data_IF_135204691001
#
_entry.id   IF_135204691001
#
_cell.length_a   1.000
_cell.length_b   1.000
_cell.length_c   1.000
_cell.angle_alpha   90.00
_cell.angle_beta   90.00
_cell.angle_gamma   90.00
#
_symmetry.space_group_name_H-M   'P 1'
#
loop_
_entity.id
_entity.type
_entity.pdbx_description
1 polymer ?
#
# COMPACT_ATOMS: atom_id res chain seq x y z
N UNK A 1 12.64 -13.55 75.84
CA UNK A 1 11.19 -13.45 74.99
C UNK A 1 12.01 -13.00 73.95
N UNK A 2 12.09 -13.13 72.59
CA UNK A 2 11.90 -13.17 71.36
C UNK A 2 10.95 -12.61 70.64
N UNK A 3 11.04 -11.53 70.00
CA UNK A 3 9.37 -10.92 69.63
C UNK A 3 10.15 -11.32 67.73
N UNK A 4 9.19 -12.08 67.23
CA UNK A 4 9.08 -12.35 65.94
C UNK A 4 8.48 -11.57 64.99
N UNK A 5 9.28 -10.42 64.40
CA UNK A 5 8.18 -10.02 63.64
C UNK A 5 7.66 -10.26 62.36
N UNK A 6 6.36 -10.63 61.50
CA UNK A 6 6.57 -11.50 60.10
C UNK A 6 5.43 -9.95 59.77
N UNK A 7 6.86 -9.95 58.77
CA UNK A 7 6.79 -8.89 57.52
C UNK A 7 5.84 -9.97 56.55
N UNK A 8 4.61 -9.39 56.47
CA UNK A 8 3.47 -9.42 55.03
C UNK A 8 3.87 -8.99 54.15
N UNK A 9 4.55 -9.57 53.16
CA UNK A 9 4.68 -8.87 51.80
C UNK A 9 3.83 -9.26 50.95
N UNK A 10 2.78 -7.85 50.73
CA UNK A 10 1.51 -8.13 49.86
C UNK A 10 2.32 -7.91 48.76
N UNK A 11 2.06 -9.03 47.62
CA UNK A 11 1.97 -8.90 46.36
C UNK A 11 1.25 -8.08 45.55
N UNK A 12 1.44 -6.90 45.25
CA UNK A 12 0.51 -6.40 44.59
C UNK A 12 0.64 -6.53 43.22
N UNK A 13 -0.13 -7.88 42.61
CA UNK A 13 0.08 -8.10 41.13
C UNK A 13 -1.30 -7.10 40.47
N UNK A 14 -0.72 -5.81 39.85
CA UNK A 14 -0.85 -4.95 39.22
C UNK A 14 -1.73 -5.74 37.61
N UNK A 15 -3.08 -6.40 37.99
CA UNK A 15 -3.84 -6.96 36.73
C UNK A 15 -4.47 -5.72 35.90
N UNK A 16 -3.67 -5.25 34.62
CA UNK A 16 -3.90 -4.54 34.06
C UNK A 16 -5.25 -5.11 33.55
N UNK A 17 -6.18 -4.27 33.23
CA UNK A 17 -7.46 -4.68 32.94
C UNK A 17 -7.23 -3.90 31.70
N UNK A 18 -7.32 -5.04 30.96
CA UNK A 18 -6.88 -4.26 29.49
C UNK A 18 -8.88 -4.38 29.33
N UNK A 19 -9.48 -2.72 29.31
CA UNK A 19 -10.80 -2.73 29.03
C UNK A 19 -10.69 -3.14 27.68
N UNK A 20 -11.06 -3.96 27.17
CA UNK A 20 -11.53 -4.19 25.47
C UNK A 20 -12.68 -3.71 25.31
N UNK A 21 -11.48 -2.53 24.31
CA UNK A 21 -12.21 -1.39 23.30
C UNK A 21 -12.52 -2.41 22.14
N UNK A 22 -13.59 -2.95 22.72
CA UNK A 22 -14.60 -3.66 21.04
C UNK A 22 -15.14 -2.77 20.39
N UNK A 23 -14.10 -2.95 18.76
CA UNK A 23 -14.55 -2.56 17.90
C UNK A 23 -13.47 -1.74 16.87
N UNK A 24 -12.99 -1.40 16.91
CA UNK A 24 -11.77 -0.48 16.02
C UNK A 24 -9.70 -0.69 16.15
N UNK A 25 -9.86 -1.77 17.10
CA UNK A 25 -8.64 -2.45 17.42
C UNK A 25 -7.98 -2.61 15.89
N UNK A 26 -7.96 -2.42 15.16
CA UNK A 26 -7.48 -2.77 13.68
C UNK A 26 -6.99 -1.48 13.28
N UNK A 27 -8.26 -0.17 13.44
CA UNK A 27 -7.61 0.88 12.73
C UNK A 27 -7.27 1.56 13.57
N UNK A 28 -7.34 1.49 14.97
CA UNK A 28 -6.36 2.28 16.10
C UNK A 28 -4.39 1.55 15.80
N UNK A 29 -4.60 0.38 15.19
CA UNK A 29 -3.37 -0.15 15.00
C UNK A 29 -3.02 0.25 13.75
N UNK A 30 -3.81 0.56 12.59
CA UNK A 30 -2.83 0.91 11.60
C UNK A 30 -2.62 2.69 11.63
N UNK A 31 -3.51 3.20 12.45
CA UNK A 31 -3.59 4.67 12.87
C UNK A 31 -1.85 4.76 13.74
N UNK A 32 -1.53 3.74 14.49
CA UNK A 32 -0.43 4.03 15.58
C UNK A 32 0.35 3.30 14.56
N UNK A 33 0.67 2.28 13.48
CA UNK A 33 1.10 1.95 12.49
C UNK A 33 1.91 3.09 11.95
N UNK A 34 0.59 3.90 10.87
CA UNK A 34 0.82 4.73 10.37
C UNK A 34 1.24 6.01 11.06
N UNK A 35 1.00 6.25 12.13
CA UNK A 35 1.56 7.30 13.44
C UNK A 35 2.90 7.20 13.71
N UNK A 36 3.47 5.81 13.72
CA UNK A 36 4.71 5.20 14.57
C UNK A 36 5.31 5.20 13.24
N UNK A 37 5.19 5.21 11.92
CA UNK A 37 6.00 5.05 10.98
C UNK A 37 6.22 6.45 10.05
N UNK A 38 5.43 7.53 10.52
CA UNK A 38 5.65 8.88 10.27
C UNK A 38 6.17 9.06 11.11
N UNK A 39 6.41 9.38 12.22
CA UNK A 39 7.41 9.26 12.98
C UNK A 39 9.01 9.04 13.30
N UNK A 40 9.08 7.66 13.17
CA UNK A 40 10.35 7.43 12.36
C UNK A 40 10.87 7.94 10.85
N UNK A 41 9.70 8.69 9.90
CA UNK A 41 10.22 8.61 8.52
C UNK A 41 11.21 9.95 8.36
N UNK A 42 11.31 10.67 9.66
CA UNK A 42 12.16 11.59 9.81
C UNK A 42 13.74 11.06 9.40
N UNK A 43 13.96 9.99 9.93
CA UNK A 43 15.38 9.39 10.16
C UNK A 43 15.73 9.02 8.66
N UNK A 44 14.64 8.08 8.52
CA UNK A 44 14.63 7.14 7.39
C UNK A 44 14.57 7.51 6.09
N UNK A 45 14.09 9.05 5.57
CA UNK A 45 13.66 9.84 4.39
C UNK A 45 14.73 9.46 3.64
N UNK A 46 16.26 9.05 4.05
CA UNK A 46 17.59 9.27 2.73
C UNK A 46 17.98 7.65 2.54
N UNK A 47 17.24 6.88 3.25
CA UNK A 47 17.51 5.24 3.17
C UNK A 47 16.32 4.83 1.94
N UNK A 48 15.09 5.17 1.93
CA UNK A 48 13.71 4.43 1.78
C UNK A 48 13.82 4.52 -0.09
N UNK A 49 14.68 5.52 -0.84
CA UNK A 49 14.84 5.41 -2.10
C UNK A 49 15.83 4.47 -2.61
N UNK A 50 16.16 3.63 -1.43
CA UNK A 50 16.77 2.10 -1.45
C UNK A 50 16.51 1.07 -1.38
N UNK A 51 15.43 0.85 -1.23
CA UNK A 51 15.26 -0.52 -0.66
C UNK A 51 13.87 -0.58 -1.63
N UNK A 52 13.24 -0.10 -2.24
CA UNK A 52 12.35 -0.50 -3.29
C UNK A 52 13.14 -1.62 -4.01
N UNK A 53 13.06 -2.90 -3.67
CA UNK A 53 14.22 -4.01 -4.24
C UNK A 53 13.95 -3.78 -5.87
N UNK A 54 15.48 -2.96 -5.70
CA UNK A 54 16.25 -3.56 -7.61
C UNK A 54 16.28 -4.76 -7.32
N UNK A 55 15.72 -5.68 -7.96
CA UNK A 55 15.69 -7.01 -8.21
C UNK A 55 17.08 -7.04 -8.41
N UNK A 56 18.13 -7.34 -7.95
CA UNK A 56 19.66 -7.17 -7.31
C UNK A 56 20.23 -7.48 -8.77
N UNK A 57 21.15 -7.51 -9.50
CA UNK A 57 22.14 -8.34 -10.08
C UNK A 57 22.73 -9.52 -9.96
N UNK A 58 22.16 -9.72 -8.67
CA UNK A 58 22.45 -10.95 -7.84
C UNK A 58 22.02 -12.19 -9.06
N UNK A 59 21.38 -11.86 -9.88
CA UNK A 59 21.07 -13.68 -10.43
C UNK A 59 22.22 -13.71 -11.85
N UNK A 60 22.68 -12.43 -11.86
CA UNK A 60 23.91 -12.48 -12.80
C UNK A 60 25.41 -13.52 -12.26
N UNK A 61 25.15 -13.27 -10.88
CA UNK A 61 26.75 -14.13 -10.58
C UNK A 61 26.96 -15.56 -10.56
N UNK A 62 25.34 -16.48 -10.65
CA UNK A 62 25.54 -17.68 -10.98
C UNK A 62 25.32 -18.32 -12.12
N UNK A 63 26.06 -17.40 -13.51
CA UNK A 63 25.46 -17.77 -14.37
C UNK A 63 26.78 -18.94 -15.44
N UNK A 64 26.49 -19.96 -15.66
CA UNK A 64 27.46 -20.86 -16.97
C UNK A 64 27.43 -20.02 -17.88
N UNK A 65 28.84 -20.18 -18.34
CA UNK A 65 29.21 -19.10 -19.08
C UNK A 65 28.11 -18.95 -20.50
N UNK A 66 27.35 -20.08 -20.95
CA UNK A 66 26.35 -20.16 -21.78
C UNK A 66 25.04 -19.80 -22.15
N UNK A 67 24.69 -19.24 -20.53
CA UNK A 67 23.29 -19.05 -20.39
C UNK A 67 22.77 -17.33 -20.43
N UNK A 68 22.01 -16.62 -20.30
CA UNK A 68 21.52 -15.04 -20.89
C UNK A 68 20.31 -14.91 -20.45
N UNK A 69 19.97 -14.36 -18.99
CA UNK A 69 18.61 -13.97 -18.09
C UNK A 69 18.52 -12.92 -18.35
N UNK A 70 16.99 -12.40 -18.84
CA UNK A 70 16.21 -11.05 -18.91
C UNK A 70 15.23 -11.06 -18.26
N UNK A 71 15.53 -10.07 -17.30
CA UNK A 71 14.27 -9.47 -16.68
C UNK A 71 13.46 -8.35 -17.14
N UNK A 72 12.20 -8.86 -17.74
CA UNK A 72 11.54 -7.15 -18.07
C UNK A 72 10.61 -6.58 -17.02
N UNK A 73 10.24 -5.93 -16.72
CA UNK A 73 9.73 -5.17 -15.21
C UNK A 73 8.79 -3.94 -15.93
N UNK A 74 7.57 -4.57 -16.52
CA UNK A 74 6.52 -3.34 -16.81
C UNK A 74 5.28 -2.83 -15.88
N UNK A 75 4.74 -1.66 -16.40
CA UNK A 75 3.86 -1.27 -15.02
C UNK A 75 2.63 -0.87 -16.55
N UNK A 76 1.58 -0.66 -15.72
CA UNK A 76 0.22 -0.28 -16.32
C UNK A 76 -0.68 0.62 -15.42
N UNK A 77 -0.54 2.29 -15.76
CA UNK A 77 -1.71 2.93 -14.86
C UNK A 77 -2.93 2.42 -15.56
N UNK A 78 -3.92 2.31 -14.68
CA UNK A 78 -5.07 2.07 -14.92
C UNK A 78 -6.30 3.09 -14.11
N UNK A 79 -7.06 4.12 -14.91
CA UNK A 79 -8.22 4.61 -14.01
C UNK A 79 -9.21 4.00 -13.15
N UNK A 80 -9.67 3.55 -12.00
CA UNK A 80 -10.61 2.66 -11.68
C UNK A 80 -11.84 2.77 -12.54
N UNK A 81 -12.74 2.13 -12.47
CA UNK A 81 -14.15 1.61 -13.04
C UNK A 81 -14.84 2.05 -11.82
N UNK A 82 -14.74 2.59 -10.55
CA UNK A 82 -15.49 2.35 -9.55
C UNK A 82 -14.75 2.81 -8.53
N UNK A 83 -15.74 3.48 -7.46
CA UNK A 83 -14.95 3.93 -6.02
C UNK A 83 -15.89 3.80 -5.35
N UNK A 84 -15.25 3.90 -3.58
CA UNK A 84 -16.06 3.27 -2.38
C UNK A 84 -15.82 3.72 -1.11
N UNK A 85 -16.05 4.94 -1.01
CA UNK A 85 -16.04 6.01 -0.02
C UNK A 85 -16.95 5.36 0.86
N UNK A 86 -16.14 5.55 2.23
CA UNK A 86 -16.51 5.09 3.04
C UNK A 86 -15.94 5.95 4.96
N UNK A 87 -17.47 6.69 4.98
CA UNK A 87 -17.66 7.65 6.07
C UNK A 87 -17.72 6.93 7.50
N UNK A 88 -17.06 7.12 8.53
CA UNK A 88 -17.46 7.11 10.07
C UNK A 88 -18.58 7.84 10.66
N UNK A 89 -19.37 7.64 10.88
CA UNK A 89 -20.66 7.90 11.64
C UNK A 89 -20.68 7.69 13.28
N UNK A 90 -20.06 8.83 14.10
CA UNK A 90 -19.95 8.41 15.87
C UNK A 90 -21.12 9.31 16.27
N UNK A 91 -22.05 8.65 17.02
CA UNK A 91 -22.71 9.74 17.77
C UNK A 91 -22.90 9.71 19.15
N UNK A 92 -23.64 10.30 20.35
CA UNK A 92 -23.88 10.15 21.49
C UNK A 92 -24.78 10.54 22.01
N UNK A 93 -25.61 9.82 22.32
CA UNK A 93 -27.04 9.76 23.75
C UNK A 93 -27.52 9.68 24.29
N UNK A 94 -28.57 9.87 24.82
CA UNK A 94 -28.98 9.80 26.68
C UNK A 94 -29.89 7.86 26.79
N UNK A 95 -29.88 7.93 25.42
CA UNK A 95 -30.64 6.54 25.18
C UNK A 95 -30.05 5.66 23.51
N UNK A 96 -30.20 4.77 24.31
CA UNK A 96 -29.81 3.76 22.89
C UNK A 96 -30.80 3.75 21.68
N UNK A 97 -32.29 4.44 21.55
CA UNK A 97 -33.12 3.88 21.29
C UNK A 97 -32.67 6.10 20.36
N UNK A 98 -32.57 6.88 21.14
CA UNK A 98 -32.04 8.11 20.98
C UNK A 98 -31.11 8.22 19.82
N UNK A 99 -30.00 7.54 20.07
CA UNK A 99 -28.64 7.44 19.60
C UNK A 99 -28.89 7.21 18.18
N UNK A 100 -29.90 5.72 18.12
CA UNK A 100 -30.05 5.12 16.99
C UNK A 100 -30.53 6.08 16.05
N UNK A 101 -31.79 6.87 16.40
CA UNK A 101 -32.63 8.21 15.81
C UNK A 101 -31.44 8.71 14.98
N UNK A 102 -30.55 9.28 15.85
CA UNK A 102 -29.72 10.53 15.47
C UNK A 102 -28.99 10.01 14.24
N UNK A 103 -28.18 8.90 14.51
CA UNK A 103 -27.29 8.27 13.40
C UNK A 103 -28.05 8.52 11.98
N UNK A 104 -29.49 7.51 12.23
CA UNK A 104 -30.35 7.16 11.21
C UNK A 104 -30.77 8.35 10.33
N UNK A 105 -31.24 9.43 10.79
CA UNK A 105 -31.54 10.94 10.86
C UNK A 105 -30.45 11.44 9.49
N UNK A 106 -29.64 11.29 10.15
CA UNK A 106 -28.23 12.25 9.63
C UNK A 106 -27.96 11.02 8.23
N UNK A 107 -27.69 9.93 8.19
CA UNK A 107 -27.77 8.86 7.17
C UNK A 107 -28.64 9.47 5.94
N UNK A 108 -29.85 9.07 6.84
CA UNK A 108 -30.90 9.52 5.64
C UNK A 108 -31.31 10.31 4.91
N UNK A 109 -30.74 12.00 5.48
CA UNK A 109 -30.86 13.15 5.15
C UNK A 109 -29.57 13.38 4.29
N UNK A 110 -28.47 12.82 4.02
CA UNK A 110 -27.47 12.62 3.33
C UNK A 110 -28.00 11.46 2.37
N UNK A 111 -28.66 10.74 2.14
CA UNK A 111 -29.07 9.64 1.50
C UNK A 111 -29.70 10.36 0.37
N UNK A 112 -30.98 11.16 1.02
CA UNK A 112 -31.75 11.42 0.15
C UNK A 112 -30.94 12.37 -1.16
N UNK A 113 -30.25 13.43 -0.19
CA UNK A 113 -29.55 14.46 -1.28
C UNK A 113 -28.51 13.79 -1.70
N UNK A 114 -28.07 12.75 -2.04
CA UNK A 114 -27.44 12.04 -3.09
C UNK A 114 -28.14 11.39 -3.97
N UNK A 115 -29.49 10.69 -3.45
CA UNK A 115 -30.35 10.34 -4.68
C UNK A 115 -30.77 11.28 -5.43
N UNK A 116 -30.80 12.78 -5.37
CA UNK A 116 -30.75 13.89 -6.26
C UNK A 116 -29.96 13.99 -7.02
N UNK A 117 -28.90 13.05 -6.81
CA UNK A 117 -27.47 13.31 -8.04
C UNK A 117 -27.34 11.92 -8.62
N UNK A 118 -28.38 11.07 -8.60
CA UNK A 118 -28.11 9.77 -9.19
C UNK A 118 -28.08 8.96 -8.37
N UNK A 119 -27.44 8.64 -7.23
CA UNK A 119 -27.12 7.07 -6.52
C UNK A 119 -28.86 6.72 -6.21
N UNK A 120 -28.71 5.61 -6.46
CA UNK A 120 -30.06 4.48 -5.82
C UNK A 120 -29.65 4.01 -4.45
N UNK A 121 -30.21 2.98 -3.86
CA UNK A 121 -30.41 2.66 -2.34
C UNK A 121 -28.79 1.75 -2.62
N UNK A 122 -29.13 0.97 -3.96
CA UNK A 122 -28.22 0.04 -4.19
C UNK A 122 -26.07 0.45 -4.33
N UNK A 123 -26.26 1.85 -4.61
CA UNK A 123 -25.16 2.47 -3.95
C UNK A 123 -24.57 2.72 -2.47
N UNK A 124 -25.65 1.97 -1.44
CA UNK A 124 -25.66 2.31 -0.27
C UNK A 124 -25.63 1.47 0.59
N UNK A 125 -24.49 1.36 1.60
CA UNK A 125 -24.57 0.02 2.25
C UNK A 125 -24.02 0.78 3.71
N UNK A 126 -24.58 0.26 5.07
CA UNK A 126 -23.82 0.55 6.24
C UNK A 126 -23.56 -0.36 7.22
N UNK A 127 -22.68 -0.70 8.16
CA UNK A 127 -22.72 -1.39 9.04
C UNK A 127 -22.66 -1.03 10.26
N UNK A 128 -23.07 -1.39 11.08
CA UNK A 128 -23.01 -1.25 12.80
C UNK A 128 -22.00 -1.92 13.20
N UNK A 129 -20.44 -0.30 13.90
CA UNK A 129 -19.84 -0.79 14.08
C UNK A 129 -19.68 -1.24 16.13
N UNK A 130 -19.77 -0.52 16.91
CA UNK A 130 -20.29 -0.35 17.91
C UNK A 130 -21.74 -0.05 18.70
N UNK A 131 -22.20 -0.30 19.31
CA UNK A 131 -23.46 0.72 20.24
C UNK A 131 -22.47 0.61 21.82
N UNK A 132 -21.92 1.19 22.87
CA UNK A 132 -21.57 1.02 23.70
C UNK A 132 -22.22 2.43 24.88
N UNK A 133 -22.28 1.93 26.40
CA UNK A 133 -22.83 2.73 27.02
C UNK A 133 -21.24 3.40 27.39
N UNK A 134 -21.66 4.75 27.62
CA UNK A 134 -20.62 5.84 27.68
C UNK A 134 -20.86 6.00 29.20
N UNK A 135 -19.58 6.22 30.11
CA UNK A 135 -19.62 6.62 31.61
C UNK A 135 -18.72 7.89 31.71
N UNK A 136 -19.50 8.41 32.89
CA UNK A 136 -18.98 9.73 33.18
C UNK A 136 -18.86 9.80 34.76
N UNK A 137 -17.42 10.62 34.92
CA UNK A 137 -17.36 9.89 36.85
C UNK A 137 -18.00 11.34 37.54
N UNK A 138 -19.18 10.93 38.58
CA UNK A 138 -19.99 12.13 39.35
C UNK A 138 -18.35 12.20 40.62
N UNK A 139 -18.35 13.40 40.78
CA UNK A 139 -17.48 13.85 41.71
C UNK A 139 -18.59 14.17 43.04
N UNK A 140 -18.53 13.22 44.03
CA UNK A 140 -18.69 13.57 45.17
C UNK A 140 -17.94 13.99 46.04
N UNK A 141 -18.13 15.48 46.71
CA UNK A 141 -16.47 16.31 47.44
C UNK A 141 -17.36 16.28 49.02
N UNK A 142 -16.60 15.71 49.96
CA UNK A 142 -16.48 15.72 51.82
C UNK A 142 -15.28 16.67 51.86
N UNK A 143 -15.59 17.49 53.05
CA UNK A 143 -14.95 18.43 53.60
C UNK A 143 -12.84 18.06 53.37
N UNK A 144 -13.09 16.69 53.51
CA UNK A 144 -11.40 16.54 53.16
C UNK A 144 -10.99 15.44 52.31
N UNK A 145 -12.24 15.15 51.35
CA UNK A 145 -11.40 13.66 50.40
C UNK A 145 -12.64 14.24 49.26
N UNK A 146 -12.47 13.53 48.21
CA UNK A 146 -13.29 13.39 46.54
C UNK A 146 -13.35 12.09 46.50
N UNK A 147 -14.32 11.61 46.46
CA UNK A 147 -14.81 10.32 45.89
C UNK A 147 -15.04 10.80 44.60
N UNK A 148 -15.04 9.62 43.30
CA UNK A 148 -15.06 9.59 42.18
C UNK A 148 -15.55 8.23 41.74
N UNK A 149 -17.49 8.16 41.78
CA UNK A 149 -18.15 7.18 40.93
C UNK A 149 -18.29 7.03 39.44
N UNK A 150 -17.85 6.32 39.09
CA UNK A 150 -18.59 6.09 37.54
C UNK A 150 -19.78 5.97 37.23
N UNK A 151 -20.55 6.47 36.16
CA UNK A 151 -21.91 6.28 36.56
C UNK A 151 -22.09 6.44 34.82
N UNK A 152 -23.18 5.87 34.30
CA UNK A 152 -23.49 5.80 33.37
C UNK A 152 -24.60 6.59 32.35
N UNK A 153 -23.96 7.54 31.50
CA UNK A 153 -24.23 9.19 31.34
C UNK A 153 -25.51 8.93 29.67
N UNK A 154 -25.34 7.98 29.06
CA UNK A 154 -25.77 7.58 27.74
C UNK A 154 -25.16 6.24 27.10
N UNK A 155 -25.06 6.44 25.70
CA UNK A 155 -24.46 5.68 24.64
C UNK A 155 -23.77 6.28 23.66
N UNK A 156 -22.87 5.75 23.04
CA UNK A 156 -22.09 5.75 21.98
C UNK A 156 -22.55 4.80 20.89
N UNK A 157 -22.95 5.09 19.49
CA UNK A 157 -22.99 4.39 18.54
C UNK A 157 -22.14 4.81 17.57
N UNK A 158 -21.33 4.07 16.80
CA UNK A 158 -20.52 4.07 15.37
C UNK A 158 -21.02 2.71 14.27
N UNK A 159 -21.39 3.75 13.14
CA UNK A 159 -21.64 3.23 11.78
C UNK A 159 -20.40 3.89 11.29
N UNK A 160 -20.37 2.74 9.67
CA UNK A 160 -19.60 3.16 8.99
C UNK A 160 -20.68 3.35 7.15
N UNK A 161 -20.37 4.20 7.09
CA UNK A 161 -21.38 4.44 5.49
C UNK A 161 -20.56 4.17 4.39
N UNK A 162 -20.60 3.44 3.76
CA UNK A 162 -19.97 3.04 2.28
C UNK A 162 -21.10 3.38 1.79
N UNK A 163 -20.41 4.08 0.22
CA UNK A 163 -21.08 5.11 -0.76
C UNK A 163 -20.00 4.85 -2.36
N UNK A 164 -20.72 4.19 -3.34
CA UNK A 164 -20.78 2.91 -4.28
C UNK A 164 -20.68 4.37 -4.92
N UNK A 165 -19.61 4.90 -5.97
CA UNK A 165 -19.70 5.60 -7.18
C UNK A 165 -19.10 5.31 -8.06
N UNK A 166 -18.90 6.21 -9.81
CA UNK A 166 -18.36 5.39 -11.15
C UNK A 166 -17.86 6.72 -11.45
N UNK A 167 -17.77 7.73 -10.84
CA UNK A 167 -17.21 9.20 -11.94
C UNK A 167 -16.27 9.79 -10.19
N UNK A 168 -15.39 9.89 -10.77
CA UNK A 168 -13.68 10.60 -9.20
C UNK A 168 -14.59 11.87 -9.15
N UNK A 169 -15.00 12.74 -10.15
CA UNK A 169 -15.56 14.05 -9.63
C UNK A 169 -16.70 14.11 -8.67
N UNK A 170 -17.58 13.11 -8.65
CA UNK A 170 -18.93 13.38 -7.43
C UNK A 170 -18.14 13.04 -6.09
N UNK A 171 -16.86 12.96 -5.93
CA UNK A 171 -16.61 12.74 -4.67
C UNK A 171 -16.38 14.18 -3.96
N UNK A 172 -16.18 15.19 -4.68
CA UNK A 172 -16.41 16.38 -3.72
C UNK A 172 -17.74 16.81 -3.75
N UNK A 173 -18.94 16.40 -4.53
CA UNK A 173 -20.60 15.90 -3.83
C UNK A 173 -20.69 15.47 -2.79
N UNK A 174 -20.50 14.23 -2.61
CA UNK A 174 -20.20 13.27 -1.41
C UNK A 174 -19.91 14.22 -0.22
N UNK A 175 -18.36 14.83 -0.30
CA UNK A 175 -17.69 15.31 0.85
C UNK A 175 -18.80 16.68 0.87
N UNK A 176 -19.51 17.04 0.38
CA UNK A 176 -20.24 18.07 0.87
C UNK A 176 -21.43 18.36 1.23
N UNK A 177 -22.32 17.00 0.60
CA UNK A 177 -23.21 16.44 1.38
C UNK A 177 -23.43 15.91 2.55
N UNK A 178 -22.46 15.22 2.73
CA UNK A 178 -22.44 14.43 4.12
C UNK A 178 -21.66 15.80 5.13
N UNK A 179 -20.61 16.41 5.02
CA UNK A 179 -20.65 17.69 5.50
C UNK A 179 -21.89 18.32 6.26
N UNK A 180 -22.84 18.60 5.14
CA UNK A 180 -24.25 19.07 5.14
C UNK A 180 -24.91 18.33 6.30
N UNK A 181 -25.05 17.48 6.77
CA UNK A 181 -25.72 16.15 6.75
C UNK A 181 -24.63 15.82 8.66
N UNK A 182 -24.12 16.43 9.03
CA UNK A 182 -22.82 16.45 10.41
C UNK A 182 -21.80 14.87 9.93
N UNK A 183 -21.80 15.08 8.85
CA UNK A 183 -20.80 13.12 8.70
C UNK A 183 -19.87 14.06 8.18
N UNK A 184 -18.39 13.48 8.82
CA UNK A 184 -17.42 14.22 8.60
C UNK A 184 -15.75 13.89 7.92
N UNK A 185 -16.26 12.25 8.92
CA UNK A 185 -15.01 11.25 9.00
C UNK A 185 -14.98 10.83 7.59
N UNK A 186 -14.31 11.06 6.59
CA UNK A 186 -14.02 10.02 5.41
C UNK A 186 -12.66 9.25 5.65
N UNK A 187 -13.14 8.23 5.81
CA UNK A 187 -12.15 7.10 6.38
C UNK A 187 -11.06 6.69 5.49
N UNK A 188 -11.52 6.05 4.34
CA UNK A 188 -10.88 6.02 2.86
C UNK A 188 -11.67 6.00 1.70
N UNK A 189 -11.33 6.18 0.19
CA UNK A 189 -11.82 6.07 -0.82
C UNK A 189 -11.19 4.58 -1.06
N UNK A 190 -12.00 3.39 -1.41
CA UNK A 190 -11.35 2.19 -2.38
C UNK A 190 -11.70 2.08 -4.13
N UNK A 191 -10.50 2.03 -4.54
CA UNK A 191 -10.38 1.78 -6.29
C UNK A 191 -10.69 0.64 -6.53
N UNK A 192 -11.93 0.54 -7.75
CA UNK A 192 -12.02 -0.88 -8.24
C UNK A 192 -11.43 -0.68 -9.67
N UNK A 193 -10.74 -1.87 -10.15
CA UNK A 193 -10.56 -1.77 -11.57
C UNK A 193 -11.26 -3.06 -11.78
N UNK A 194 -12.00 -3.11 -12.80
CA UNK A 194 -12.77 -4.39 -13.62
C UNK A 194 -11.76 -5.23 -14.23
N UNK A 195 -12.33 -6.31 -14.82
CA UNK A 195 -11.19 -7.48 -15.19
C UNK A 195 -9.69 -7.20 -15.26
N UNK A 196 -9.16 -7.57 -14.33
CA UNK A 196 -7.96 -7.56 -13.58
C UNK A 196 -7.19 -8.11 -14.43
N UNK A 197 -7.69 -9.53 -15.01
CA UNK A 197 -6.97 -10.85 -15.79
C UNK A 197 -6.49 -10.04 -17.27
N UNK A 198 -7.71 -9.40 -17.92
CA UNK A 198 -7.07 -8.78 -18.84
C UNK A 198 -5.95 -7.47 -18.93
N UNK A 199 -6.14 -6.76 -18.03
CA UNK A 199 -4.54 -6.45 -17.84
C UNK A 199 -3.45 -6.50 -17.42
N UNK A 200 -3.55 -7.73 -16.77
CA UNK A 200 -2.27 -8.90 -16.75
C UNK A 200 -1.62 -9.83 -18.03
N UNK A 201 -2.90 -9.54 -18.64
CA UNK A 201 -2.41 -10.48 -19.91
C UNK A 201 -1.80 -9.36 -21.36
N UNK A 202 -2.50 -8.16 -21.00
CA UNK A 202 -1.71 -6.98 -21.54
C UNK A 202 -0.28 -7.16 -21.53
N UNK A 203 0.09 -6.96 -19.77
CA UNK A 203 1.59 -6.55 -19.80
C UNK A 203 2.23 -7.79 -19.77
N UNK A 204 1.94 -9.22 -20.22
CA UNK A 204 2.34 -10.19 -20.45
C UNK A 204 2.77 -9.78 -21.48
N UNK A 205 2.15 -9.61 -22.67
CA UNK A 205 2.01 -9.43 -24.19
C UNK A 205 3.02 -8.49 -24.70
N UNK A 206 3.52 -6.95 -23.66
CA UNK A 206 3.95 -6.36 -23.97
C UNK A 206 5.21 -6.73 -23.88
N UNK A 207 5.14 -7.58 -22.41
CA UNK A 207 6.80 -8.05 -22.00
C UNK A 207 7.26 -8.95 -23.07
N UNK A 208 6.98 -9.79 -23.30
CA UNK A 208 7.48 -10.81 -24.56
C UNK A 208 7.41 -10.15 -26.15
N UNK A 209 6.51 -9.62 -25.85
CA UNK A 209 6.80 -8.78 -27.30
C UNK A 209 8.29 -7.79 -26.84
N UNK A 210 8.76 -7.23 -26.22
CA UNK A 210 9.79 -6.36 -25.46
C UNK A 210 10.61 -7.47 -25.51
N UNK A 211 11.27 -8.49 -24.91
CA UNK A 211 12.20 -9.61 -24.98
C UNK A 211 12.51 -10.04 -26.00
N UNK A 212 11.64 -10.23 -27.09
CA UNK A 212 11.56 -10.71 -28.63
C UNK A 212 12.63 -9.54 -29.48
N UNK A 213 12.09 -8.48 -28.87
CA UNK A 213 12.64 -6.87 -29.53
C UNK A 213 13.96 -6.87 -29.39
N UNK A 214 14.52 -7.04 -28.13
CA UNK A 214 15.92 -7.40 -27.01
C UNK A 214 16.20 -8.24 -27.85
N UNK A 215 16.10 -9.64 -28.01
CA UNK A 215 17.06 -10.72 -28.66
C UNK A 215 16.90 -10.66 -30.13
N UNK A 216 16.11 -9.70 -30.98
CA UNK A 216 16.60 -9.33 -32.45
C UNK A 216 17.75 -8.57 -32.27
N UNK A 217 17.61 -7.31 -31.32
CA UNK A 217 18.74 -6.47 -31.30
C UNK A 217 20.11 -7.22 -31.10
N UNK A 218 19.93 -8.16 -29.72
CA UNK A 218 21.59 -8.68 -29.39
C UNK A 218 22.07 -9.83 -30.55
N UNK A 219 20.87 -10.35 -31.54
CA UNK A 219 21.42 -10.84 -33.00
C UNK A 219 21.97 -9.88 -33.74
N UNK A 220 21.93 -8.80 -34.34
CA UNK A 220 22.74 -7.49 -35.09
C UNK A 220 24.08 -7.33 -34.08
N UNK A 221 23.97 -7.52 -32.81
CA UNK A 221 25.39 -7.83 -32.28
C UNK A 221 26.29 -8.64 -31.87
N UNK A 222 25.73 -9.89 -32.89
CA UNK A 222 26.87 -11.54 -33.02
C UNK A 222 26.34 -11.77 -32.01
N UNK A 223 25.22 -11.84 -31.37
CA UNK A 223 24.52 -12.54 -30.16
C UNK A 223 23.79 -13.78 -30.58
N UNK A 224 23.72 -14.59 -31.10
CA UNK A 224 22.78 -15.37 -31.28
C UNK A 224 21.89 -16.34 -30.28
N UNK A 225 21.06 -16.10 -29.39
CA UNK A 225 20.31 -16.86 -28.44
C UNK A 225 19.62 -18.19 -29.06
N UNK A 226 19.84 -19.05 -28.31
CA UNK A 226 18.85 -20.40 -28.92
C UNK A 226 17.58 -19.90 -28.68
N UNK A 227 16.91 -20.32 -29.93
CA UNK A 227 15.23 -20.39 -29.61
C UNK A 227 14.77 -21.16 -28.66
N UNK A 228 15.01 -22.09 -27.64
CA UNK A 228 14.69 -22.61 -26.47
C UNK A 228 14.70 -22.02 -25.47
N UNK A 229 14.09 -21.30 -24.66
CA UNK A 229 13.89 -20.54 -23.88
C UNK A 229 13.21 -21.08 -22.47
N UNK A 230 13.78 -20.32 -21.56
CA UNK A 230 12.86 -20.88 -19.99
C UNK A 230 12.13 -20.00 -18.80
N UNK A 231 11.18 -19.59 -19.10
CA UNK A 231 10.28 -18.70 -17.96
C UNK A 231 11.33 -19.29 -17.12
N UNK A 232 11.79 -18.40 -15.99
CA UNK A 232 12.41 -18.56 -14.63
C UNK A 232 11.21 -18.06 -13.82
N UNK A 233 10.97 -17.05 -13.94
CA UNK A 233 9.67 -16.60 -12.82
C UNK A 233 8.50 -15.62 -13.82
N UNK A 234 7.79 -15.34 -13.36
CA UNK A 234 6.50 -14.32 -13.71
C UNK A 234 6.22 -14.53 -12.43
N UNK A 235 5.40 -12.07 -12.35
CA UNK A 235 5.54 -12.05 -10.94
C UNK A 235 4.45 -11.02 -11.69
N UNK A 236 3.24 -11.06 -10.67
CA UNK A 236 2.46 -9.92 -11.30
C UNK A 236 1.83 -9.25 -9.56
N UNK A 237 1.83 -7.56 -9.74
CA UNK A 237 1.27 -7.37 -8.10
C UNK A 237 0.22 -6.12 -8.84
N UNK A 238 -0.39 -5.79 -7.92
CA UNK A 238 -1.77 -4.46 -7.94
C UNK A 238 -1.13 -3.60 -6.82
N UNK A 239 -1.21 -2.53 -6.89
CA UNK A 239 -1.05 -1.02 -5.74
C UNK A 239 -2.08 -0.35 -6.11
N UNK A 240 -2.80 0.11 -5.01
CA UNK A 240 -3.62 0.75 -4.80
C UNK A 240 -3.63 2.34 -4.35
N UNK A 241 -3.97 3.45 -5.29
CA UNK A 241 -3.67 4.58 -4.49
C UNK A 241 -3.67 4.91 -2.91
N UNK A 242 -4.53 4.50 -2.31
CA UNK A 242 -4.63 4.05 -0.70
C UNK A 242 -3.04 4.60 -0.04
N UNK A 243 -2.68 3.17 -1.03
CA UNK A 243 -1.04 2.67 0.03
C UNK A 243 0.09 3.96 -0.60
N UNK A 244 -0.41 4.52 -1.47
CA UNK A 244 0.61 5.78 -2.04
C UNK A 244 0.05 7.10 -1.61
N UNK A 245 -0.19 7.54 -0.46
CA UNK A 245 -0.39 8.70 0.11
C UNK A 245 0.22 8.73 0.94
N UNK A 246 1.34 9.40 0.71
CA UNK A 246 2.01 10.05 1.84
C UNK A 246 1.90 11.56 2.36
N UNK A 247 2.33 11.32 3.85
CA UNK A 247 2.35 13.09 4.31
C UNK A 247 3.59 13.46 4.20
N UNK A 248 2.98 15.10 4.03
CA UNK A 248 4.12 15.99 3.70
C UNK A 248 3.73 17.24 4.96
N UNK A 249 5.03 17.61 5.98
CA UNK A 249 4.25 18.42 6.72
C UNK A 249 5.39 20.07 6.07
N UNK A 250 3.90 20.93 5.75
CA UNK A 250 4.33 22.18 5.48
C UNK A 250 4.89 22.65 6.12
N UNK A 251 6.33 23.45 5.80
CA UNK A 251 7.04 24.63 6.76
C UNK A 251 6.49 26.05 6.93
N UNK A 252 5.22 26.52 6.99
CA UNK A 252 4.94 28.06 7.31
C UNK A 252 5.84 28.53 8.13
N UNK A 253 6.55 29.53 7.75
CA UNK A 253 7.29 30.85 7.92
C UNK A 253 7.59 30.98 9.64
N UNK A 254 8.19 30.50 10.18
CA UNK A 254 8.58 30.71 11.77
C UNK A 254 8.99 31.99 11.59
N UNK A 255 8.86 32.95 12.09
CA UNK A 255 9.29 34.53 12.68
C UNK A 255 10.76 34.20 13.19
N UNK A 256 11.28 35.08 12.49
CA UNK A 256 12.86 35.03 12.95
C UNK A 256 12.81 35.25 14.60
N UNK A 257 12.24 36.15 15.33
CA UNK A 257 12.00 36.64 16.25
C UNK A 257 11.47 35.58 17.23
N UNK A 258 10.52 34.75 16.93
CA UNK A 258 10.11 33.72 17.54
C UNK A 258 11.39 31.72 17.59
N UNK A 259 12.02 32.52 16.92
CA UNK A 259 13.06 31.29 16.76
C UNK A 259 14.37 32.17 18.30
N UNK A 260 14.42 33.03 18.77
CA UNK A 260 14.96 33.63 19.33
C UNK A 260 14.93 33.59 21.20
N UNK A 261 13.02 33.23 20.87
CA UNK A 261 12.19 33.09 22.64
C UNK A 261 12.72 31.49 22.35
N UNK A 262 13.35 31.25 24.11
CA UNK A 262 12.79 30.14 24.76
C UNK A 262 11.93 29.29 24.95
N UNK A 263 10.78 30.21 24.73
CA UNK A 263 9.41 30.24 25.45
C UNK A 263 8.35 30.16 23.91
N UNK A 264 8.71 29.05 23.08
CA UNK A 264 7.61 28.77 21.80
C UNK A 264 6.50 27.82 22.10
N UNK A 265 5.01 28.54 21.91
CA UNK A 265 4.15 27.55 22.00
C UNK A 265 3.84 27.11 20.60
N UNK A 266 4.09 25.93 20.29
CA UNK A 266 3.75 25.51 18.85
C UNK A 266 2.18 24.35 18.96
N UNK A 267 2.03 25.50 17.86
CA UNK A 267 0.55 24.79 17.34
C UNK A 267 0.91 23.86 16.66
N UNK A 268 -0.07 22.33 16.95
CA UNK A 268 0.06 21.29 15.93
C UNK A 268 -0.88 21.37 14.72
N UNK A 269 0.57 21.67 13.37
CA UNK A 269 -0.31 21.93 12.02
C UNK A 269 -0.62 20.58 11.61
N UNK A 270 -1.76 20.98 10.79
CA UNK A 270 -2.08 19.73 10.08
C UNK A 270 -0.94 19.23 9.19
N UNK A 271 -1.00 17.84 8.77
CA UNK A 271 -0.01 17.30 7.91
C UNK A 271 -1.03 17.31 6.40
N UNK A 272 -0.02 17.78 5.19
CA UNK A 272 -1.09 17.32 3.92
C UNK A 272 -0.59 16.38 3.14
N UNK A 273 -1.23 15.41 2.88
CA UNK A 273 -1.15 14.19 2.32
C UNK A 273 -1.16 14.60 0.37
N UNK A 274 -0.18 13.95 -0.29
CA UNK A 274 -0.05 13.64 -1.27
C UNK A 274 -0.13 12.17 -2.33
N UNK A 275 -0.72 12.15 -3.16
CA UNK A 275 -0.13 10.60 -4.10
C UNK A 275 1.11 10.63 -4.66
N UNK A 276 1.92 9.69 -4.70
CA UNK A 276 2.73 9.46 -5.04
C UNK A 276 3.23 8.03 -5.92
N UNK A 277 3.13 8.05 -7.09
CA UNK A 277 2.97 7.27 -8.14
C UNK A 277 4.25 6.27 -7.97
N UNK A 278 4.41 5.41 -8.00
CA UNK A 278 5.46 3.83 -8.62
C UNK A 278 6.60 5.14 -9.39
N UNK A 279 7.62 5.08 -9.50
CA UNK A 279 8.69 5.41 -10.32
C UNK A 279 9.02 5.04 -11.51
N UNK A 280 8.63 5.63 -12.59
CA UNK A 280 8.33 4.95 -13.87
C UNK A 280 9.63 4.26 -15.07
N UNK A 281 10.80 4.99 -13.75
CA UNK A 281 12.42 4.66 -13.96
C UNK A 281 12.59 3.20 -13.60
N UNK A 282 11.90 3.05 -12.76
CA UNK A 282 12.28 1.53 -12.87
C UNK A 282 11.67 0.28 -13.78
N UNK A 283 11.34 0.67 -14.52
CA UNK A 283 10.32 -0.27 -15.78
C UNK A 283 10.62 0.33 -16.63
N UNK A 284 10.83 -1.19 -17.82
CA UNK A 284 11.51 -1.22 -18.97
C UNK A 284 10.19 -0.54 -19.99
N UNK A 285 8.99 -1.13 -19.75
CA UNK A 285 7.36 -0.55 -20.33
C UNK A 285 6.28 0.19 -18.89
N UNK A 286 5.77 1.06 -19.47
CA UNK A 286 4.87 2.03 -19.15
C UNK A 286 3.98 2.20 -19.80
N UNK A 287 2.78 1.56 -19.37
CA UNK A 287 1.63 1.83 -20.22
C UNK A 287 0.69 2.86 -19.26
N UNK A 288 0.12 4.08 -20.23
CA UNK A 288 -0.51 5.19 -19.72
C UNK A 288 0.24 6.12 -19.19
N UNK A 289 1.13 6.25 -19.04
CA UNK A 289 2.08 7.23 -18.23
C UNK A 289 1.72 8.48 -18.02
N UNK A 290 0.98 8.63 -18.95
CA UNK A 290 -0.16 10.53 -18.78
C UNK A 290 -1.49 10.44 -17.54
N UNK A 291 -1.50 9.60 -17.12
CA UNK A 291 -2.71 9.37 -16.17
C UNK A 291 -2.33 10.22 -14.87
N UNK A 292 -2.93 11.35 -14.95
CA UNK A 292 -2.74 12.65 -13.66
C UNK A 292 -3.36 12.00 -12.02
N UNK A 293 -5.00 11.64 -12.18
CA UNK A 293 -5.36 11.08 -11.22
C UNK A 293 -4.72 10.22 -10.70
N UNK A 294 -5.21 9.63 -9.37
CA UNK A 294 -4.58 8.40 -8.79
C UNK A 294 -5.13 7.42 -9.06
N UNK A 295 -4.45 6.73 -9.53
CA UNK A 295 -4.65 5.27 -10.33
C UNK A 295 -4.27 4.09 -9.91
N UNK A 296 -5.02 2.38 -10.02
CA UNK A 296 -4.83 1.83 -9.57
C UNK A 296 -2.89 1.18 -10.79
N UNK A 297 -2.03 0.92 -10.17
CA UNK A 297 -0.59 0.45 -11.07
C UNK A 297 -0.82 -0.64 -11.00
N UNK A 298 -0.58 -1.53 -12.05
CA UNK A 298 -0.42 -3.21 -12.59
C UNK A 298 0.79 -3.12 -12.35
N UNK A 299 1.37 -4.21 -11.53
CA UNK A 299 3.04 -3.94 -11.80
C UNK A 299 2.92 -5.77 -12.62
N UNK A 300 4.14 -5.80 -13.79
CA UNK A 300 4.73 -7.34 -14.28
C UNK A 300 6.10 -7.32 -14.81
N UNK A 301 6.70 -8.44 -13.85
CA UNK A 301 8.12 -8.82 -14.21
C UNK A 301 7.99 -10.04 -14.73
N UNK A 302 8.84 -10.42 -15.77
CA UNK A 302 8.77 -11.27 -16.51
C UNK A 302 10.65 -12.12 -16.77
N UNK A 303 10.86 -12.69 -16.17
CA UNK A 303 12.31 -13.36 -15.88
C UNK A 303 12.68 -14.77 -17.03
N UNK A 304 13.42 -14.41 -18.45
CA UNK A 304 13.61 -15.43 -18.97
C UNK A 304 15.33 -15.83 -19.08
N UNK A 305 14.97 -16.95 -19.45
CA UNK A 305 16.54 -17.31 -18.86
C UNK A 305 16.38 -18.38 -21.14
N UNK A 306 18.38 -18.14 -22.04
CA UNK A 306 18.07 -17.77 -22.99
C UNK A 306 19.58 -18.56 -22.90
N UNK A 307 19.56 -19.64 -23.75
CA UNK A 307 20.79 -20.61 -23.82
C UNK A 307 21.54 -19.65 -24.83
N UNK A 308 22.67 -19.56 -24.62
CA UNK A 308 23.97 -18.74 -26.00
C UNK A 308 24.34 -19.93 -26.88
N UNK A 309 24.10 -19.83 -28.36
CA UNK A 309 24.93 -20.88 -28.97
C UNK A 309 25.83 -20.71 -29.32
N UNK A 310 26.97 -21.84 -28.46
CA UNK A 310 28.32 -21.74 -29.16
C UNK A 310 28.62 -22.15 -31.05
N UNK A 311 29.68 -20.84 -31.08
CA UNK A 311 30.04 -21.34 -32.46
C UNK A 311 30.36 -22.41 -33.05
N UNK A 312 29.22 -23.32 -33.97
CA UNK A 312 29.81 -24.55 -34.35
C UNK A 312 31.81 -24.55 -34.68
N UNK A 313 32.73 -24.99 -33.77
CA UNK A 313 34.04 -25.25 -33.95
C UNK A 313 33.47 -26.39 -35.03
N UNK A 314 34.56 -25.57 -36.65
CA UNK A 314 34.52 -26.73 -37.40
C UNK A 314 35.61 -27.29 -37.23
N UNK A 315 35.70 -28.51 -36.99
CA UNK A 315 36.43 -29.78 -36.50
C UNK A 315 37.04 -29.95 -38.21
N UNK A 316 38.30 -29.09 -38.05
CA UNK A 316 39.06 -29.65 -39.71
C UNK A 316 39.72 -30.71 -38.89
N UNK A 317 39.32 -32.28 -39.47
CA UNK A 317 39.78 -33.23 -39.59
C UNK A 317 41.68 -32.95 -40.45
N UNK A 318 42.23 -33.15 -39.81
CA UNK A 318 43.29 -33.34 -40.39
C UNK A 318 43.71 -34.89 -40.88
N UNK A 319 43.68 -35.49 -42.09
CA UNK A 319 44.49 -36.92 -41.90
C UNK A 319 46.23 -36.59 -42.38
N UNK A 320 46.94 -37.34 -41.53
CA UNK A 320 48.11 -38.25 -41.25
C UNK A 320 48.80 -38.83 -41.91
N UNK A 321 49.02 -39.29 -43.13
CA UNK A 321 49.23 -40.31 -43.54
C UNK A 321 50.91 -40.62 -42.98
N UNK A 322 51.16 -41.46 -42.50
CA UNK A 322 52.75 -42.10 -42.06
C UNK A 322 53.06 -42.76 -42.75
N UNK A 323 54.34 -42.69 -44.04
CA UNK A 323 54.74 -43.79 -44.79
C UNK A 323 55.57 -44.53 -43.51
N UNK A 324 56.11 -45.89 -44.03
CA UNK A 324 56.68 -46.73 -43.68
C UNK A 324 58.35 -46.37 -43.25
N UNK A 325 58.99 -45.16 -44.05
CA UNK A 325 60.11 -44.49 -43.92
C UNK A 325 59.63 -43.58 -42.80
N UNK A 326 59.11 -42.87 -42.45
CA UNK A 326 58.86 -42.17 -40.94
C UNK A 326 58.66 -40.67 -41.97
N UNK A 327 57.90 -40.88 -43.13
CA UNK A 327 57.48 -39.77 -43.46
C UNK A 327 56.21 -39.22 -43.41
N UNK A 328 55.54 -37.96 -42.83
CA UNK A 328 54.32 -37.29 -42.75
C UNK A 328 53.90 -36.73 -43.60
N UNK A 329 52.56 -37.36 -44.35
CA UNK A 329 51.90 -36.37 -45.64
C UNK A 329 50.84 -35.90 -45.17
N UNK A 330 49.98 -34.70 -45.21
CA UNK A 330 48.88 -34.43 -44.47
C UNK A 330 48.12 -34.36 -46.00
N UNK A 331 46.95 -34.88 -45.65
CA UNK A 331 46.15 -35.20 -46.94
C UNK A 331 44.52 -34.47 -46.89
N UNK A 332 44.56 -33.27 -47.91
CA UNK A 332 43.26 -32.66 -48.02
C UNK A 332 42.58 -33.51 -48.50
N UNK A 333 41.12 -34.17 -47.91
CA UNK A 333 40.13 -34.51 -48.52
C UNK A 333 39.02 -33.43 -48.56
N UNK A 334 39.15 -33.03 -49.90
CA UNK A 334 38.29 -32.03 -50.04
C UNK A 334 36.71 -32.36 -50.00
#
# INVERSE_FOLDING_TARGET
MKKTTLILAILIISISIFAQSGGNGIYEQNNRYIQNKAYNANQEKVWDLRQDNIVSDEIINNMNSNEMVFTVNSLMNVKADSYLAIFNLTQTGSTAKEVNGIVNSKFEGMKAALKSKGFTDADFYTDMISLVPVYEYEIDKKLFSKTYTEVPKGFEMQKNIHIKFKDESLLDDIMTIAANNEIYDLIKVEYFVENNDAKYDELRTKSVDYMLKKKTDLKKLGIDLDTIYHIVSEKSSVVYPIDRYKSYQAFSGTSLEAKKSKTVTKVRKPRTMFYNKLPYHKYDIVINPAVIEPSVQFTYSLTVKYVIKEPIKKIEKQFIMLSPSGVVKTLKID
#
